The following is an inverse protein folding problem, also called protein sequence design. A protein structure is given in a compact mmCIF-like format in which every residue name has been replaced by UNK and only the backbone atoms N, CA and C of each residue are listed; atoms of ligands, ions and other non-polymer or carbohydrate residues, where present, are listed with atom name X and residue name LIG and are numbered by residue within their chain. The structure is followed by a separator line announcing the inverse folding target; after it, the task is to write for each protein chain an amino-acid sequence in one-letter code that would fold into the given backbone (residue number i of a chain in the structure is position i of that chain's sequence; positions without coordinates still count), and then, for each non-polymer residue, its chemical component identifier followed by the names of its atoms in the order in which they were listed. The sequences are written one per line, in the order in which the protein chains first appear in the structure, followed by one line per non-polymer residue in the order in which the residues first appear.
data_IF_725367705284
#
_entry.id   IF_725367705284
#
_cell.length_a   1.000
_cell.length_b   1.000
_cell.length_c   1.000
_cell.angle_alpha   90.00
_cell.angle_beta   90.00
_cell.angle_gamma   90.00
#
_symmetry.space_group_name_H-M   'P 1'
#
loop_
_entity.id
_entity.type
_entity.pdbx_description
1 polymer ?
#
# COMPACT_ATOMS: atom_id res chain seq x y z
N UNK A 1 36.33 37.08 30.25
CA UNK A 1 35.90 37.14 28.51
C UNK A 1 36.01 36.03 27.77
N UNK A 2 35.95 34.58 28.30
CA UNK A 2 36.29 33.61 28.04
C UNK A 2 35.02 32.47 27.94
N UNK A 3 33.65 32.75 28.09
CA UNK A 3 32.28 31.76 28.07
C UNK A 3 31.49 31.87 26.68
N UNK A 4 31.69 32.82 25.76
CA UNK A 4 30.90 33.72 24.79
C UNK A 4 31.19 32.85 23.82
N UNK A 5 32.37 31.94 23.46
CA UNK A 5 32.75 31.22 22.17
C UNK A 5 32.50 29.86 21.92
N UNK A 6 31.86 29.28 23.25
CA UNK A 6 31.59 27.95 23.06
C UNK A 6 30.07 27.65 22.52
N UNK A 7 29.22 28.62 22.41
CA UNK A 7 27.79 28.20 21.78
C UNK A 7 27.76 28.26 20.04
N UNK A 8 28.67 29.11 19.76
CA UNK A 8 28.89 29.19 18.18
C UNK A 8 28.92 27.93 17.34
N UNK A 9 29.50 27.24 18.16
CA UNK A 9 29.95 25.65 17.10
C UNK A 9 29.06 24.59 17.54
N UNK A 10 27.90 24.48 18.26
CA UNK A 10 27.28 23.64 18.35
C UNK A 10 25.83 23.69 17.46
N UNK A 11 25.71 25.11 17.21
CA UNK A 11 24.55 25.59 16.14
C UNK A 11 25.17 25.08 14.54
N UNK A 12 26.21 25.17 14.42
CA UNK A 12 26.60 24.12 12.72
C UNK A 12 26.38 22.66 12.90
N UNK A 13 26.46 21.94 13.85
CA UNK A 13 26.24 20.83 13.74
C UNK A 13 24.77 20.09 13.47
N UNK A 14 24.02 21.00 13.99
CA UNK A 14 22.14 20.45 14.38
C UNK A 14 21.62 21.14 12.61
N UNK A 15 22.65 21.65 11.93
CA UNK A 15 21.62 22.04 10.36
C UNK A 15 22.40 21.24 9.69
N UNK A 16 23.76 20.60 9.76
CA UNK A 16 24.26 19.27 8.88
C UNK A 16 23.43 17.71 8.78
N UNK A 17 23.06 17.63 9.91
CA UNK A 17 21.82 16.51 10.29
C UNK A 17 20.74 16.18 9.46
N UNK A 18 20.07 17.98 8.90
CA UNK A 18 18.69 18.08 8.79
C UNK A 18 18.65 18.18 6.74
N UNK A 19 19.74 18.14 6.55
CA UNK A 19 20.09 17.93 5.12
C UNK A 19 20.22 16.35 4.78
N UNK A 20 19.90 15.34 5.72
CA UNK A 20 20.38 14.62 4.89
C UNK A 20 18.70 13.57 4.76
N UNK A 21 17.53 13.96 5.65
CA UNK A 21 16.30 13.43 5.99
C UNK A 21 15.50 13.84 4.67
N UNK A 22 16.04 15.02 3.47
CA UNK A 22 15.42 14.93 2.51
C UNK A 22 16.52 14.29 1.48
N UNK A 23 17.27 14.05 1.62
CA UNK A 23 18.21 12.83 0.76
C UNK A 23 17.70 11.47 1.06
N UNK A 24 17.05 10.73 2.16
CA UNK A 24 16.76 9.78 2.72
C UNK A 24 15.60 9.12 1.34
N UNK A 25 15.07 10.02 1.13
CA UNK A 25 13.25 9.82 0.01
C UNK A 25 13.38 9.06 -0.74
N UNK A 26 14.52 9.11 -2.12
CA UNK A 26 14.35 8.24 -2.96
C UNK A 26 15.34 7.50 -2.80
N UNK A 27 16.81 7.53 -1.89
CA UNK A 27 17.85 6.20 -1.84
C UNK A 27 17.67 5.07 -1.20
N UNK A 28 18.40 4.19 -1.84
CA UNK A 28 17.69 2.84 -1.69
C UNK A 28 17.95 1.90 -2.74
N UNK A 29 17.32 0.59 -2.97
CA UNK A 29 16.83 -0.53 -3.94
C UNK A 29 15.51 -1.23 -4.01
N UNK A 30 15.02 -0.92 -5.29
CA UNK A 30 13.79 -1.26 -5.58
C UNK A 30 13.81 -2.68 -6.84
N UNK A 31 12.69 -3.24 -6.35
CA UNK A 31 12.18 -3.99 -7.54
C UNK A 31 11.07 -3.48 -8.20
N UNK A 32 10.82 -4.11 -9.85
CA UNK A 32 9.91 -3.44 -10.08
C UNK A 32 8.74 -4.51 -9.82
N UNK A 33 7.60 -3.59 -10.26
CA UNK A 33 6.22 -4.40 -10.24
C UNK A 33 5.22 -4.18 -11.37
N UNK A 34 4.54 -5.20 -12.16
CA UNK A 34 3.35 -4.87 -12.97
C UNK A 34 4.18 -5.18 -14.30
N UNK A 35 4.02 -3.67 -15.13
CA UNK A 35 4.78 -3.63 -16.15
C UNK A 35 6.05 -3.90 -15.88
N UNK A 36 6.67 -3.57 -15.35
CA UNK A 36 8.29 -3.88 -14.70
C UNK A 36 8.67 -4.39 -13.63
N UNK A 37 8.01 -5.84 -14.40
CA UNK A 37 8.18 -6.91 -13.37
C UNK A 37 9.94 -7.35 -14.33
N UNK A 38 10.92 -8.24 -13.11
CA UNK A 38 12.01 -8.17 -13.68
C UNK A 38 12.91 -7.42 -13.74
N UNK A 39 12.71 -5.84 -13.88
CA UNK A 39 13.03 -4.34 -13.30
C UNK A 39 13.88 -4.63 -11.76
N UNK A 40 15.02 -3.76 -11.74
CA UNK A 40 15.63 -3.31 -10.55
C UNK A 40 16.20 -2.17 -10.89
N UNK A 41 15.85 -1.48 -9.54
CA UNK A 41 16.52 0.22 -9.58
C UNK A 41 17.36 0.22 -8.35
N UNK A 42 18.79 0.74 -8.41
CA UNK A 42 19.11 1.46 -7.21
C UNK A 42 19.08 2.94 -7.42
N UNK A 43 19.29 3.36 -6.25
CA UNK A 43 18.92 5.00 -6.03
C UNK A 43 20.21 5.13 -5.23
N UNK A 44 21.60 6.03 -5.40
CA UNK A 44 22.15 6.59 -4.52
C UNK A 44 22.31 8.24 -4.62
N UNK A 45 22.48 8.93 -3.09
CA UNK A 45 22.15 10.15 -3.16
C UNK A 45 24.23 10.60 -3.88
N UNK A 46 24.14 11.61 -4.54
CA UNK A 46 25.62 11.88 -5.26
C UNK A 46 25.35 13.56 -5.40
N UNK A 47 25.75 14.23 -4.34
CA UNK A 47 25.81 15.36 -3.98
C UNK A 47 24.58 16.04 -4.18
N UNK A 48 24.46 17.08 -4.81
CA UNK A 48 22.57 17.66 -5.47
C UNK A 48 22.03 16.69 -6.68
N UNK A 49 22.54 15.56 -7.07
CA UNK A 49 22.24 14.49 -7.75
C UNK A 49 21.86 13.37 -7.23
N UNK A 50 21.05 12.39 -8.11
CA UNK A 50 21.13 10.72 -7.67
C UNK A 50 22.29 10.04 -8.50
N UNK A 51 23.06 9.07 -7.91
CA UNK A 51 23.37 8.34 -9.05
C UNK A 51 22.33 6.84 -9.06
N UNK A 52 21.83 6.27 -10.44
CA UNK A 52 20.71 5.90 -10.69
C UNK A 52 21.19 5.10 -11.55
N UNK A 53 21.43 3.16 -11.10
CA UNK A 53 21.49 2.29 -11.80
C UNK A 53 19.97 1.21 -11.76
N UNK A 54 19.71 0.82 -13.51
CA UNK A 54 18.34 0.42 -13.94
C UNK A 54 19.23 -0.70 -14.46
N UNK A 55 18.74 -1.70 -13.41
CA UNK A 55 19.00 -3.12 -14.74
C UNK A 55 17.64 -4.00 -15.54
N UNK A 56 17.45 -3.96 -16.56
CA UNK A 56 16.44 -4.61 -17.34
C UNK A 56 16.26 -5.69 -16.87
N UNK A 57 15.28 -6.81 -17.59
CA UNK A 57 14.91 -7.52 -17.38
C UNK A 57 15.76 -8.88 -18.21
N UNK A 58 16.29 -8.44 -19.18
CA UNK A 58 17.80 -8.77 -19.38
C UNK A 58 18.76 -8.91 -18.84
N UNK A 59 19.05 -8.56 -17.68
CA UNK A 59 20.09 -8.53 -16.75
C UNK A 59 20.92 -7.33 -17.26
N UNK A 60 20.56 -6.72 -18.16
CA UNK A 60 21.45 -5.18 -18.39
C UNK A 60 21.55 -3.92 -17.67
N UNK A 61 22.42 -3.44 -16.85
CA UNK A 61 22.58 -3.13 -15.70
C UNK A 61 23.02 -1.33 -16.45
N UNK A 62 21.92 -0.15 -16.57
CA UNK A 62 22.41 1.04 -16.79
C UNK A 62 22.51 2.08 -15.77
N UNK A 63 23.53 2.75 -15.69
CA UNK A 63 23.94 3.79 -14.76
C UNK A 63 23.71 5.19 -15.47
N UNK A 64 22.91 6.31 -15.12
CA UNK A 64 22.80 7.49 -15.49
C UNK A 64 22.45 8.50 -13.95
N UNK A 65 23.05 9.74 -14.64
CA UNK A 65 22.78 10.61 -12.92
C UNK A 65 21.33 11.42 -14.11
N UNK A 66 21.13 11.01 -12.35
CA UNK A 66 19.13 12.36 -11.82
C UNK A 66 19.18 13.59 -11.65
N UNK A 67 18.88 14.35 -12.06
CA UNK A 67 19.05 15.57 -10.58
C UNK A 67 17.67 15.80 -10.24
N UNK A 68 17.76 16.05 -9.04
CA UNK A 68 17.21 16.70 -8.03
C UNK A 68 15.56 17.54 -8.76
N UNK A 69 14.82 17.04 -8.59
CA UNK A 69 13.50 18.32 -8.53
C UNK A 69 12.71 18.22 -7.56
N UNK A 70 12.88 18.88 -6.77
CA UNK A 70 11.82 18.55 -5.44
C UNK A 70 12.19 17.67 -4.68
N UNK A 71 11.21 16.75 -4.45
CA UNK A 71 10.84 14.99 -4.00
C UNK A 71 11.26 14.30 -5.12
N UNK A 72 11.74 14.29 -6.01
CA UNK A 72 11.39 13.74 -7.77
C UNK A 72 12.97 13.57 -8.05
N UNK A 73 13.70 12.94 -8.93
CA UNK A 73 14.59 13.01 -9.82
C UNK A 73 14.47 12.91 -11.65
N UNK A 74 15.29 13.17 -12.25
CA UNK A 74 15.01 13.27 -13.57
C UNK A 74 16.28 13.34 -14.13
N UNK A 75 16.35 11.83 -14.70
CA UNK A 75 17.51 12.05 -15.97
C UNK A 75 17.41 11.36 -17.02
N UNK A 76 18.62 11.82 -17.99
CA UNK A 76 18.31 10.43 -19.15
C UNK A 76 19.11 9.23 -19.56
N UNK A 77 18.82 8.02 -20.11
CA UNK A 77 18.92 7.10 -19.27
C UNK A 77 19.35 5.95 -21.30
N UNK A 78 19.91 5.33 -21.42
CA UNK A 78 19.98 4.75 -22.42
C UNK A 78 19.15 3.33 -22.24
N UNK A 79 17.94 3.17 -22.56
CA UNK A 79 17.39 1.89 -22.49
C UNK A 79 17.48 0.66 -23.28
N UNK A 80 17.50 -0.44 -23.64
CA UNK A 80 16.74 -1.43 -24.45
C UNK A 80 16.22 -1.19 -25.77
N UNK A 81 15.50 -0.21 -25.20
CA UNK A 81 14.27 0.55 -26.30
C UNK A 81 14.77 2.04 -27.13
N UNK A 82 16.07 2.21 -26.68
CA UNK A 82 16.26 3.68 -26.86
C UNK A 82 16.63 4.49 -26.03
N UNK A 83 16.98 5.80 -25.80
CA UNK A 83 17.18 6.55 -24.92
C UNK A 83 15.82 7.15 -24.59
N UNK A 84 15.96 7.60 -23.57
CA UNK A 84 14.06 8.13 -22.97
C UNK A 84 14.80 8.90 -21.76
N UNK A 85 14.20 9.91 -21.53
CA UNK A 85 13.63 10.99 -19.99
C UNK A 85 12.89 10.15 -19.02
N UNK A 86 13.85 9.61 -18.07
CA UNK A 86 13.44 8.94 -16.45
C UNK A 86 12.91 9.91 -15.86
N UNK A 87 11.77 10.03 -15.34
CA UNK A 87 11.24 10.66 -13.91
C UNK A 87 11.19 9.97 -13.03
N UNK A 88 11.64 10.06 -11.62
CA UNK A 88 11.64 8.68 -10.79
C UNK A 88 11.32 9.81 -9.35
N UNK A 89 9.65 9.53 -9.29
CA UNK A 89 8.82 10.21 -8.09
C UNK A 89 9.06 9.23 -6.66
N UNK A 90 9.04 9.46 -5.67
CA UNK A 90 8.37 8.51 -4.41
C UNK A 90 7.21 8.48 -4.17
N UNK A 91 7.32 6.81 -4.36
CA UNK A 91 5.89 6.43 -3.19
C UNK A 91 5.55 6.27 -1.97
N UNK A 92 4.71 5.70 -1.26
CA UNK A 92 4.28 5.32 0.19
C UNK A 92 5.30 4.09 1.07
N UNK A 93 5.43 3.28 -0.29
CA UNK A 93 5.96 2.14 0.01
C UNK A 93 7.03 1.91 -1.53
N UNK A 94 7.41 2.39 -2.04
CA UNK A 94 8.21 2.56 -3.60
C UNK A 94 8.77 3.55 -4.17
N UNK A 95 8.66 3.74 -5.40
CA UNK A 95 8.84 4.46 -6.43
C UNK A 95 8.38 4.27 -7.70
N UNK A 96 7.54 5.34 -8.20
CA UNK A 96 7.21 5.52 -9.85
C UNK A 96 8.17 5.89 -10.57
N UNK A 97 8.53 5.29 -11.63
CA UNK A 97 9.45 5.63 -12.71
C UNK A 97 8.61 6.12 -14.24
N UNK A 98 8.32 7.03 -14.86
CA UNK A 98 7.86 7.25 -15.94
C UNK A 98 9.23 7.59 -17.01
N UNK A 99 8.72 6.98 -17.64
CA UNK A 99 9.77 6.50 -19.16
C UNK A 99 9.32 7.05 -20.34
N UNK A 100 9.99 8.32 -20.98
CA UNK A 100 9.45 9.02 -21.85
C UNK A 100 10.70 9.09 -22.83
N UNK A 101 10.56 7.75 -24.21
CA UNK A 101 11.07 7.71 -25.10
C UNK A 101 11.57 9.35 -25.93
N UNK A 102 13.15 9.46 -26.45
CA UNK A 102 13.19 10.30 -27.52
C UNK A 102 12.25 9.74 -28.66
N UNK A 103 12.50 10.81 -29.64
CA UNK A 103 12.07 10.30 -31.22
C UNK A 103 13.85 10.30 -31.65
N UNK A 104 13.97 9.94 -32.79
CA UNK A 104 14.85 9.95 -33.36
C UNK A 104 16.01 11.47 -33.66
N UNK A 105 14.86 12.23 -33.44
CA UNK A 105 15.58 13.54 -33.22
C UNK A 105 15.23 14.08 -32.37
N UNK A 106 15.82 13.42 -30.66
CA UNK A 106 16.06 13.91 -29.66
C UNK A 106 14.54 14.68 -29.22
N UNK A 107 13.27 14.61 -29.44
CA UNK A 107 12.45 15.12 -29.38
C UNK A 107 11.49 14.18 -28.35
N UNK A 108 10.65 14.75 -26.89
CA UNK A 108 10.50 13.78 -26.27
C UNK A 108 9.00 12.75 -27.09
N UNK A 109 8.72 11.57 -27.41
CA UNK A 109 7.65 11.11 -27.46
C UNK A 109 6.95 10.75 -26.76
N UNK A 110 5.52 11.64 -26.07
CA UNK A 110 4.72 11.45 -25.07
C UNK A 110 3.77 10.02 -24.97
N UNK A 111 3.64 9.98 -26.60
CA UNK A 111 3.07 9.01 -26.72
C UNK A 111 2.81 7.35 -26.75
N UNK A 112 4.34 7.46 -26.60
CA UNK A 112 4.58 5.97 -26.10
C UNK A 112 5.57 6.16 -24.58
N UNK A 113 5.02 7.23 -23.80
CA UNK A 113 5.29 7.28 -22.20
C UNK A 113 5.01 5.67 -21.37
N UNK A 114 5.48 5.44 -20.77
CA UNK A 114 5.43 4.32 -19.75
C UNK A 114 5.50 4.69 -18.52
N UNK A 115 4.97 4.04 -17.86
CA UNK A 115 5.09 4.29 -15.96
C UNK A 115 5.17 2.87 -15.67
N UNK A 116 6.34 2.83 -14.57
CA UNK A 116 6.93 1.13 -14.16
C UNK A 116 6.73 1.54 -12.87
N UNK A 117 6.30 0.79 -12.04
CA UNK A 117 5.90 0.75 -10.55
C UNK A 117 6.96 0.34 -9.62
N UNK A 118 7.53 0.65 -8.87
CA UNK A 118 8.71 -0.05 -7.97
C UNK A 118 8.24 -0.38 -6.53
N UNK A 119 8.59 -1.48 -5.90
CA UNK A 119 8.53 -1.47 -4.69
C UNK A 119 9.99 -1.01 -3.97
N UNK A 120 10.19 -0.65 -2.50
CA UNK A 120 11.57 -0.28 -2.18
C UNK A 120 11.74 -2.32 -1.35
N UNK A 121 12.88 -2.81 -1.29
CA UNK A 121 13.38 -4.38 -1.45
C UNK A 121 12.99 -4.64 0.31
N UNK A 122 13.11 -3.48 1.18
CA UNK A 122 13.18 -3.51 2.15
C UNK A 122 11.97 -3.31 3.12
N UNK A 123 10.55 -3.49 2.23
CA UNK A 123 9.59 -3.53 2.23
C UNK A 123 9.23 -4.57 1.65
N UNK A 124 8.66 -6.03 2.96
CA UNK A 124 7.80 -6.47 2.78
C UNK A 124 6.35 -6.78 2.28
N UNK A 125 6.62 -7.26 1.29
CA UNK A 125 5.15 -6.94 0.36
C UNK A 125 4.47 -8.28 1.48
N UNK A 126 2.81 -7.65 1.46
CA UNK A 126 1.79 -8.81 1.80
C UNK A 126 2.21 -9.93 1.33
N UNK A 127 2.09 -10.99 1.81
CA UNK A 127 2.07 -12.82 0.58
C UNK A 127 1.22 -12.53 -0.19
N UNK A 128 1.03 -12.63 -1.30
CA UNK A 128 -0.03 -13.05 -2.19
C UNK A 128 -1.03 -13.99 -1.79
N UNK A 129 -2.31 -13.72 -1.59
CA UNK A 129 -2.97 -14.31 -0.98
C UNK A 129 -3.45 -15.62 -1.77
N UNK A 130 -3.53 -16.78 -1.05
CA UNK A 130 -3.70 -17.89 -1.95
C UNK A 130 -4.74 -18.48 -2.88
N UNK A 131 -5.82 -17.31 -2.80
CA UNK A 131 -7.23 -17.03 -3.44
C UNK A 131 -7.20 -15.66 -4.14
N UNK A 132 -6.05 -14.84 -4.80
CA UNK A 132 -6.37 -13.70 -4.84
C UNK A 132 -7.47 -13.75 -6.46
N UNK A 133 -8.35 -12.67 -6.57
CA UNK A 133 -9.17 -12.85 -7.90
C UNK A 133 -9.07 -11.11 -8.41
N UNK A 134 -9.31 -11.01 -9.52
CA UNK A 134 -9.16 -9.59 -10.20
C UNK A 134 -10.27 -9.30 -9.68
N UNK A 135 -9.87 -7.53 -9.20
CA UNK A 135 -11.29 -6.53 -9.16
C UNK A 135 -12.53 -6.77 -10.22
N UNK A 136 -13.89 -6.71 -9.48
CA UNK A 136 -14.78 -6.54 -10.85
C UNK A 136 -14.53 -5.29 -11.44
N UNK A 137 -14.61 -4.92 -12.35
CA UNK A 137 -15.16 -3.84 -13.10
C UNK A 137 -16.27 -3.32 -13.31
N UNK A 138 -17.38 -3.95 -12.75
CA UNK A 138 -18.81 -3.43 -13.07
C UNK A 138 -19.53 -4.27 -11.43
N UNK A 139 -20.60 -3.93 -11.28
CA UNK A 139 -21.59 -4.62 -10.64
C UNK A 139 -22.05 -5.87 -11.02
N UNK A 140 -21.38 -6.94 -9.39
CA UNK A 140 -21.44 -8.65 -9.92
C UNK A 140 -22.63 -9.23 -8.62
N UNK A 141 -23.29 -9.85 -9.34
CA UNK A 141 -24.55 -10.41 -8.43
C UNK A 141 -23.86 -11.57 -7.42
N UNK A 142 -22.46 -12.22 -7.43
CA UNK A 142 -22.15 -12.90 -6.54
C UNK A 142 -20.55 -13.09 -6.20
N UNK A 143 -19.92 -13.05 -5.10
CA UNK A 143 -18.72 -13.27 -5.05
C UNK A 143 -18.26 -13.75 -3.61
N UNK A 144 -17.39 -14.78 -3.79
CA UNK A 144 -16.59 -15.58 -3.00
C UNK A 144 -16.46 -14.74 -1.58
N UNK A 145 -16.47 -15.25 -0.61
CA UNK A 145 -15.88 -14.44 0.75
C UNK A 145 -14.78 -14.43 0.59
N UNK A 146 -14.24 -15.50 0.68
CA UNK A 146 -12.56 -16.28 1.46
C UNK A 146 -11.98 -14.88 0.36
N UNK A 147 -11.79 -15.21 -0.70
CA UNK A 147 -11.15 -14.49 -2.53
C UNK A 147 -11.71 -12.76 -2.13
N UNK A 148 -12.13 -12.90 -1.57
CA UNK A 148 -12.84 -11.41 -1.49
C UNK A 148 -12.00 -10.76 -0.24
N UNK A 149 -11.96 -11.06 0.83
CA UNK A 149 -11.09 -10.57 2.04
C UNK A 149 -9.39 -10.95 1.63
N UNK A 150 -8.56 -11.69 1.00
CA UNK A 150 -7.74 -12.04 0.46
C UNK A 150 -7.48 -10.91 -0.71
N UNK A 151 -8.49 -10.36 -1.42
CA UNK A 151 -8.07 -9.60 -2.72
C UNK A 151 -8.78 -8.32 -2.66
N UNK A 152 -9.33 -7.84 -1.83
CA UNK A 152 -9.74 -6.71 -1.50
C UNK A 152 -8.97 -5.59 -1.14
N UNK A 153 -7.81 -5.68 -0.42
CA UNK A 153 -6.24 -4.76 -0.05
C UNK A 153 -5.45 -4.04 -1.42
N UNK A 154 -5.92 -5.15 -2.60
CA UNK A 154 -5.18 -4.91 -3.39
C UNK A 154 -5.72 -4.32 -4.59
N UNK A 155 -7.27 -3.65 -4.34
CA UNK A 155 -7.97 -3.58 -5.57
C UNK A 155 -8.49 -1.78 -5.72
N UNK A 156 -8.56 -1.22 -6.23
CA UNK A 156 -9.42 -0.02 -6.19
C UNK A 156 -10.91 -0.18 -5.30
N UNK A 157 -10.61 0.94 -4.71
CA UNK A 157 -12.15 1.55 -3.98
C UNK A 157 -13.34 1.04 -4.13
N UNK A 158 -13.48 1.27 -5.95
CA UNK A 158 -15.04 0.71 -6.43
C UNK A 158 -14.95 -0.92 -6.85
N UNK A 159 -13.92 -1.37 -7.12
CA UNK A 159 -13.78 -2.83 -7.28
C UNK A 159 -14.14 -3.49 -6.27
N UNK A 160 -13.27 -2.99 -4.79
CA UNK A 160 -13.90 -3.10 -3.10
C UNK A 160 -15.40 -3.56 -2.97
N UNK A 161 -15.95 -2.35 -3.18
CA UNK A 161 -17.17 -1.96 -3.09
C UNK A 161 -18.47 -2.64 -3.66
N UNK A 162 -18.10 -3.12 -4.93
CA UNK A 162 -19.03 -3.88 -6.03
C UNK A 162 -18.55 -5.01 -5.38
N UNK A 163 -17.83 -5.59 -4.90
CA UNK A 163 -17.33 -7.39 -4.67
C UNK A 163 -18.25 -7.59 -3.41
N UNK A 164 -18.19 -6.34 -2.36
CA UNK A 164 -18.67 -6.59 -0.79
C UNK A 164 -20.08 -6.74 -1.23
N UNK A 165 -20.85 -5.64 -1.94
CA UNK A 165 -22.30 -5.53 -2.29
C UNK A 165 -22.70 -7.23 -2.89
N UNK A 166 -21.94 -7.97 -3.37
CA UNK A 166 -22.12 -9.41 -3.68
C UNK A 166 -21.80 -10.22 -3.52
N UNK A 167 -21.41 -10.10 -1.74
CA UNK A 167 -20.97 -11.14 -0.34
C UNK A 167 -22.72 -11.72 -0.25
N UNK A 168 -22.82 -12.72 0.16
CA UNK A 168 -24.11 -13.34 1.29
C UNK A 168 -23.77 -12.63 2.20
N UNK A 169 -25.28 -12.04 2.70
CA UNK A 169 -25.26 -11.16 3.75
C UNK A 169 -25.13 -12.50 5.26
N UNK A 170 -24.66 -13.44 5.38
CA UNK A 170 -24.09 -14.41 6.12
C UNK A 170 -22.55 -14.12 6.07
N UNK A 171 -22.07 -13.77 4.78
CA UNK A 171 -20.68 -13.49 4.93
C UNK A 171 -20.04 -11.97 5.61
N UNK A 172 -20.97 -11.16 4.95
CA UNK A 172 -20.64 -9.80 5.55
C UNK A 172 -20.82 -9.45 6.97
N UNK A 173 -21.92 -10.54 7.22
CA UNK A 173 -22.08 -10.07 9.03
C UNK A 173 -20.97 -11.05 9.99
N UNK A 174 -20.20 -11.92 8.93
CA UNK A 174 -18.89 -12.96 9.74
C UNK A 174 -17.99 -11.54 9.81
N UNK A 175 -17.39 -11.19 8.24
CA UNK A 175 -16.45 -10.08 8.20
C UNK A 175 -16.37 -8.76 9.36
N UNK A 176 -17.70 -8.33 9.63
CA UNK A 176 -18.60 -7.25 10.67
C UNK A 176 -17.61 -7.55 12.18
N UNK A 177 -17.50 -8.65 12.73
CA UNK A 177 -17.19 -9.78 13.55
C UNK A 177 -15.86 -9.24 13.88
N UNK A 178 -14.98 -9.12 12.66
CA UNK A 178 -13.42 -8.80 12.33
C UNK A 178 -13.00 -7.56 12.36
N UNK A 179 -13.25 -6.44 13.60
CA UNK A 179 -13.15 -4.92 13.57
C UNK A 179 -12.14 -4.41 13.40
N UNK A 180 -10.41 -5.10 13.23
CA UNK A 180 -9.97 -4.12 12.61
C UNK A 180 -9.68 -4.55 11.17
N UNK A 181 -10.06 -5.75 10.62
CA UNK A 181 -10.39 -6.32 9.04
C UNK A 181 -11.51 -5.20 8.89
N UNK A 182 -12.37 -5.05 9.71
CA UNK A 182 -13.90 -4.19 9.38
C UNK A 182 -13.53 -2.88 9.04
N UNK A 183 -12.45 -2.31 10.03
CA UNK A 183 -11.79 -0.82 10.10
C UNK A 183 -10.69 -0.41 8.30
N UNK A 184 -10.02 -1.28 8.18
CA UNK A 184 -9.53 -1.64 6.90
C UNK A 184 -10.36 -1.35 5.89
N UNK A 185 -11.25 -2.59 5.63
CA UNK A 185 -12.25 -2.42 4.38
C UNK A 185 -13.01 -0.88 4.26
N UNK A 186 -13.80 -0.59 5.48
CA UNK A 186 -14.48 0.93 5.57
C UNK A 186 -13.42 1.65 5.51
N UNK A 187 -11.92 1.94 5.47
CA UNK A 187 -11.21 2.89 4.84
C UNK A 187 -11.03 2.38 3.38
N UNK A 188 -10.92 1.58 2.78
CA UNK A 188 -10.85 1.24 1.48
C UNK A 188 -12.19 1.42 0.81
N UNK A 189 -13.26 1.77 1.33
CA UNK A 189 -14.84 1.89 1.00
C UNK A 189 -15.29 3.33 0.76
N UNK A 190 -14.24 3.92 1.93
CA UNK A 190 -14.94 5.23 1.91
C UNK A 190 -14.38 6.21 0.74
N UNK A 191 -13.35 5.57 0.20
CA UNK A 191 -12.68 6.24 -0.78
C UNK A 191 -13.41 6.08 -2.25
N UNK A 192 -14.29 5.38 -2.41
CA UNK A 192 -15.10 4.82 -3.41
C UNK A 192 -15.87 5.88 -4.00
N UNK A 193 -15.52 6.57 -5.11
CA UNK A 193 -16.46 7.56 -5.74
C UNK A 193 -18.22 7.32 -5.72
N UNK A 194 -18.77 6.09 -5.07
CA UNK A 194 -19.58 5.60 -5.05
C UNK A 194 -20.30 5.49 -3.72
N UNK A 195 -21.12 5.90 -3.07
CA UNK A 195 -21.59 5.60 -1.93
C UNK A 195 -23.09 4.52 -2.39
N UNK A 196 -22.48 3.09 -2.29
CA UNK A 196 -23.23 1.79 -2.24
C UNK A 196 -23.84 1.60 -1.57
N UNK A 197 -24.85 0.77 -1.48
CA UNK A 197 -25.45 0.11 -0.15
C UNK A 197 -24.63 -0.47 0.68
N UNK A 198 -23.82 -1.22 0.09
CA UNK A 198 -22.84 -1.90 0.83
C UNK A 198 -22.11 -1.01 1.83
N UNK A 199 -21.60 0.20 1.21
CA UNK A 199 -20.83 1.21 2.51
C UNK A 199 -21.70 1.94 3.55
N UNK A 200 -23.20 1.89 3.31
CA UNK A 200 -23.93 2.23 4.08
C UNK A 200 -24.37 0.96 5.24
N UNK A 201 -23.99 -0.48 4.78
CA UNK A 201 -24.38 -1.85 5.49
C UNK A 201 -23.07 -1.96 6.12
N UNK A 202 -22.06 -1.65 5.86
CA UNK A 202 -20.32 -1.97 6.55
C UNK A 202 -20.62 -0.97 7.37
N UNK A 203 -20.81 0.15 7.43
CA UNK A 203 -20.88 1.65 8.32
C UNK A 203 -21.82 1.06 9.46
N UNK A 204 -22.96 0.39 9.57
CA UNK A 204 -23.84 -0.07 10.35
C UNK A 204 -23.41 -0.36 11.72
N UNK A 205 -23.43 0.48 12.87
CA UNK A 205 -22.97 0.01 14.17
C UNK A 205 -21.51 -0.27 14.55
N UNK A 206 -20.65 0.39 13.34
CA UNK A 206 -19.43 0.63 13.84
C UNK A 206 -18.82 2.26 14.28
N UNK A 207 -19.84 2.80 14.49
CA UNK A 207 -19.54 4.40 15.73
C UNK A 207 -18.77 4.97 14.81
N UNK A 208 -18.85 4.54 13.60
CA UNK A 208 -17.75 6.20 12.50
C UNK A 208 -18.81 6.02 11.36
N UNK A 209 -18.83 7.29 10.74
CA UNK A 209 -18.50 7.74 9.53
C UNK A 209 -17.69 7.76 8.56
N UNK A 210 -17.48 8.11 7.39
CA UNK A 210 -16.48 7.99 6.56
C UNK A 210 -15.75 9.01 6.58
N UNK A 211 -15.64 10.14 7.00
CA UNK A 211 -14.55 11.04 7.60
C UNK A 211 -13.53 10.66 8.81
N UNK A 212 -14.50 9.93 9.81
CA UNK A 212 -13.64 9.22 10.90
C UNK A 212 -12.75 8.50 10.76
N UNK A 213 -12.96 7.74 9.41
CA UNK A 213 -12.53 6.43 9.45
C UNK A 213 -11.08 6.81 8.78
N UNK A 214 -11.35 7.75 7.30
CA UNK A 214 -10.58 8.42 6.99
C UNK A 214 -9.32 9.69 7.22
N UNK A 215 -9.74 9.94 8.54
CA UNK A 215 -8.91 10.81 9.29
C UNK A 215 -7.95 9.74 10.38
N UNK A 216 -9.07 9.18 10.96
CA UNK A 216 -8.06 7.92 11.78
C UNK A 216 -6.58 7.49 11.15
N UNK A 217 -6.98 7.39 9.76
CA UNK A 217 -6.52 6.43 9.55
C UNK A 217 -4.70 7.40 9.23
N UNK A 218 -5.10 8.46 8.56
CA UNK A 218 -4.18 9.76 7.96
C UNK A 218 -3.64 10.12 9.30
N UNK A 219 -4.05 10.10 10.52
CA UNK A 219 -3.43 10.43 11.44
C UNK A 219 -2.58 9.66 12.29
N UNK A 220 -2.79 8.06 12.25
CA UNK A 220 -1.97 7.07 12.06
C UNK A 220 -1.04 6.80 11.37
N UNK A 221 -0.94 7.30 10.16
CA UNK A 221 0.13 7.81 9.12
C UNK A 221 1.07 8.53 9.44
N UNK A 222 1.04 10.18 9.56
CA UNK A 222 1.31 10.84 10.49
C UNK A 222 2.15 10.71 11.63
N UNK A 223 1.56 9.79 12.16
CA UNK A 223 1.95 9.48 13.78
C UNK A 223 3.16 8.37 13.68
N UNK A 224 3.20 7.11 12.63
CA UNK A 224 4.00 6.08 12.37
C UNK A 224 3.52 5.08 13.26
N UNK A 225 2.05 5.04 13.39
CA UNK A 225 1.01 3.93 13.81
C UNK A 225 0.38 3.07 12.24
N UNK A 226 0.58 3.40 11.88
CA UNK A 226 -0.34 2.96 10.29
C UNK A 226 0.46 1.15 10.36
N UNK A 227 1.83 1.55 10.48
CA UNK A 227 2.33 -0.24 10.37
C UNK A 227 2.25 -1.18 11.38
N UNK A 228 2.07 -0.22 12.56
CA UNK A 228 1.82 -1.35 13.24
C UNK A 228 -0.22 -1.52 13.13
N UNK A 229 -1.04 -0.52 12.73
CA UNK A 229 -2.16 -0.93 12.48
C UNK A 229 -2.41 -1.91 11.12
N UNK A 230 -1.47 -1.90 10.29
CA UNK A 230 -1.75 -2.83 8.99
C UNK A 230 -0.80 -4.32 9.23
N UNK A 231 -0.24 -4.82 10.27
CA UNK A 231 0.26 -5.75 11.02
C UNK A 231 -0.83 -6.53 11.70
N UNK A 232 -1.76 -5.58 13.12
CA UNK A 232 -2.92 -6.36 13.42
C UNK A 232 -4.13 -6.45 12.37
N UNK A 233 -4.16 -5.76 11.13
CA UNK A 233 -4.88 -6.44 10.10
C UNK A 233 -4.17 -6.87 9.47
N UNK A 234 -3.45 -7.65 9.24
CA UNK A 234 -3.49 -8.88 8.48
C UNK A 234 -3.04 -10.14 9.61
N UNK A 235 -3.25 -9.99 10.72
CA UNK A 235 -3.15 -10.92 11.68
C UNK A 235 -4.51 -11.05 11.71
N UNK A 236 -5.70 -10.56 12.29
CA UNK A 236 -6.92 -10.48 11.78
C UNK A 236 -7.98 -11.29 10.67
N UNK A 237 -6.99 -10.34 10.02
CA UNK A 237 -7.58 -11.09 8.04
C UNK A 237 -7.27 -12.76 8.18
N UNK A 238 -5.98 -13.70 8.55
CA UNK A 238 -5.48 -14.77 9.02
C UNK A 238 -6.42 -15.45 9.36
N UNK A 239 -7.03 -14.97 10.56
CA UNK A 239 -8.19 -15.86 11.36
C UNK A 239 -9.72 -15.88 10.39
N UNK A 240 -9.97 -14.59 10.41
CA UNK A 240 -11.01 -14.33 9.41
C UNK A 240 -10.89 -15.20 7.69
N UNK A 241 -9.54 -15.68 7.18
CA UNK A 241 -9.94 -16.27 6.39
C UNK A 241 -10.02 -18.00 6.67
N UNK A 242 -9.61 -18.10 7.62
CA UNK A 242 -10.12 -19.63 8.61
C UNK A 242 -11.39 -19.86 8.66
N UNK A 243 -12.31 -18.69 9.38
CA UNK A 243 -13.50 -18.67 10.05
C UNK A 243 -14.22 -18.72 8.59
N UNK A 244 -13.92 -18.10 7.56
CA UNK A 244 -14.68 -18.48 6.09
C UNK A 244 -14.59 -19.82 5.56
N UNK A 245 -13.46 -20.56 5.49
CA UNK A 245 -13.23 -21.67 4.91
C UNK A 245 -14.18 -22.51 6.20
N UNK A 246 -13.72 -22.27 6.82
CA UNK A 246 -14.55 -23.60 7.88
C UNK A 246 -16.03 -23.60 8.06
N UNK A 247 -16.61 -21.96 7.77
CA UNK A 247 -17.85 -21.90 7.24
C UNK A 247 -18.62 -22.68 5.63
N UNK A 248 -17.85 -22.44 4.93
CA UNK A 248 -18.35 -22.86 3.95
C UNK A 248 -18.07 -24.57 3.53
N UNK A 249 -17.86 -25.34 4.63
CA UNK A 249 -17.56 -26.62 4.66
C UNK A 249 -18.13 -27.27 5.65
N UNK A 250 -19.77 -27.22 5.24
CA UNK A 250 -19.84 -27.83 6.47
C UNK A 250 -19.65 -29.85 7.28
N UNK A 251 -19.23 -30.19 5.83
CA UNK A 251 -18.94 -31.58 5.90
C UNK A 251 -18.11 -32.37 6.43
N UNK A 252 -16.39 -30.85 6.02
CA UNK A 252 -15.20 -31.23 6.78
C UNK A 252 -14.41 -30.45 7.93
N UNK A 253 -14.76 -30.84 8.81
CA UNK A 253 -14.64 -30.68 10.43
C UNK A 253 -13.07 -31.05 10.08
N UNK A 254 -12.10 -30.19 9.90
CA UNK A 254 -10.82 -30.08 10.01
C UNK A 254 -10.58 -29.87 11.44
N UNK A 255 -9.74 -29.86 11.86
CA UNK A 255 -8.75 -30.00 12.98
C UNK A 255 -8.60 -28.44 13.48
N UNK A 256 -8.23 -27.44 12.77
CA UNK A 256 -8.70 -25.86 12.76
C UNK A 256 -10.39 -25.34 13.17
N UNK A 257 -11.21 -26.19 12.65
CA UNK A 257 -12.57 -25.28 12.57
C UNK A 257 -13.21 -25.18 14.06
N UNK A 258 -12.88 -25.99 15.15
CA UNK A 258 -12.92 -25.82 16.64
C UNK A 258 -12.62 -24.54 16.79
N UNK A 259 -11.08 -23.76 16.24
CA UNK A 259 -10.65 -22.67 16.56
C UNK A 259 -10.97 -21.79 15.69
N UNK A 260 -11.61 -21.66 15.11
CA UNK A 260 -12.23 -20.55 14.26
C UNK A 260 -13.87 -20.56 14.90
N UNK A 261 -14.47 -21.46 15.22
CA UNK A 261 -15.45 -21.47 15.91
C UNK A 261 -15.58 -20.75 17.21
N UNK A 262 -14.47 -21.18 17.83
CA UNK A 262 -13.96 -20.59 19.06
C UNK A 262 -14.08 -18.87 18.94
N UNK A 263 -13.12 -18.54 18.01
CA UNK A 263 -12.77 -16.92 17.21
C UNK A 263 -13.92 -16.45 17.26
N UNK A 264 -15.36 -17.02 16.54
CA UNK A 264 -16.02 -16.14 15.92
C UNK A 264 -16.84 -16.39 17.13
N UNK A 265 -16.84 -16.70 18.03
CA UNK A 265 -17.58 -16.78 19.34
C UNK A 265 -17.78 -15.93 20.00
N UNK A 266 -16.09 -15.62 20.85
CA UNK A 266 -15.10 -14.40 21.05
C UNK A 266 -15.53 -13.04 20.52
N UNK A 267 -15.31 -13.06 19.04
CA UNK A 267 -15.64 -11.73 18.48
C UNK A 267 -17.37 -11.37 18.49
N UNK A 268 -18.22 -12.31 18.58
CA UNK A 268 -19.39 -12.30 18.35
C UNK A 268 -19.89 -11.07 19.83
N UNK A 269 -19.09 -11.70 20.93
CA UNK A 269 -19.44 -11.29 22.32
C UNK A 269 -18.40 -10.07 22.59
N UNK A 270 -17.20 -9.64 21.46
CA UNK A 270 -16.39 -8.53 22.08
C UNK A 270 -16.78 -7.04 22.04
N UNK A 271 -18.23 -6.73 21.63
CA UNK A 271 -18.32 -5.58 21.01
C UNK A 271 -17.76 -4.63 20.77
N UNK A 272 -16.34 -5.01 20.03
CA UNK A 272 -15.82 -4.16 18.85
C UNK A 272 -16.15 -3.73 17.66
N UNK A 273 -15.77 -2.61 17.43
CA UNK A 273 -16.24 -1.93 16.33
C UNK A 273 -15.08 -1.39 15.87
N UNK A 274 -15.12 -0.68 14.53
CA UNK A 274 -14.43 0.43 13.69
C UNK A 274 -13.67 1.07 14.39
N UNK A 275 -15.31 2.14 15.56
CA UNK A 275 -14.56 2.94 15.96
C UNK A 275 -13.32 2.63 17.70
N UNK A 276 -13.59 2.04 17.99
CA UNK A 276 -13.22 0.98 19.21
C UNK A 276 -11.30 0.61 18.68
N UNK A 277 -11.74 0.08 17.79
CA UNK A 277 -10.04 -0.68 17.21
C UNK A 277 -9.64 0.87 16.84
N UNK A 278 -9.56 1.91 15.85
CA UNK A 278 -9.40 2.69 15.08
C UNK A 278 -9.13 3.65 16.49
N UNK A 279 -9.04 3.97 17.80
CA UNK A 279 -8.61 4.48 19.08
C UNK A 279 -7.59 4.24 19.10
N UNK A 280 -6.98 2.62 19.07
CA UNK A 280 -5.72 2.55 19.35
C UNK A 280 -4.39 2.95 18.59
N UNK A 281 -4.90 3.54 17.34
CA UNK A 281 -4.07 3.89 16.50
C UNK A 281 -3.70 5.47 16.31
N UNK A 282 -4.48 6.18 17.08
CA UNK A 282 -4.26 7.54 17.04
C UNK A 282 -3.31 7.77 17.80
#
# INVERSE_FOLDING_TARGET
MTAFRAFARLAALALTLWAQAAAAQLGGVYLGLGAAEGWRLEIAAKGDAYAVVLTEPDGAARAFSADRLGDSAEGVATLSSGEALLRIAPEAVGARVVAIPFDGVRTLDAGRTRTLAFRREDVALPQQPKRFLPAPTGPVRAFDARAFVESYPFWEPQGALWAYEALEPRHRTVIRLFALVQADLLWKLCQSPQRGAGLAEALRGQGVVCADVVNAVAAAQAGGAFDRFKANVAQERALLVATLDCGDKYVAHGPGCADAARETARRAVSMETAATVLRRYR
#
